data_IF_030197058283
#
_entry.id   IF_030197058283
#
_cell.length_a   1.000
_cell.length_b   1.000
_cell.length_c   1.000
_cell.angle_alpha   90.00
_cell.angle_beta   90.00
_cell.angle_gamma   90.00
#
_symmetry.space_group_name_H-M   'P 1'
#
loop_
_entity.id
_entity.type
_entity.pdbx_description
1 polymer ?
#
# COMPACT_ATOMS: atom_id res chain seq x y z
N UNK A 1 22.44 29.50 6.23
CA UNK A 1 23.03 28.45 6.40
C UNK A 1 21.82 27.59 5.47
N UNK A 2 22.27 27.08 4.54
CA UNK A 2 22.35 26.54 3.08
C UNK A 2 22.11 24.75 3.81
N UNK A 3 21.01 24.51 4.74
CA UNK A 3 20.74 22.44 4.87
C UNK A 3 20.40 21.99 3.67
N UNK A 4 21.62 21.06 2.68
CA UNK A 4 20.82 20.26 2.10
C UNK A 4 19.90 18.97 2.23
N UNK A 5 18.87 19.35 1.53
CA UNK A 5 17.67 18.17 1.49
C UNK A 5 17.43 17.08 0.76
N UNK A 6 18.40 16.10 1.45
CA UNK A 6 18.03 15.16 1.22
C UNK A 6 17.37 13.97 0.41
N UNK A 7 15.87 14.80 0.55
CA UNK A 7 14.69 13.90 -0.35
C UNK A 7 14.34 15.13 -1.16
N UNK A 8 15.39 16.26 -1.69
CA UNK A 8 14.84 17.65 -2.42
C UNK A 8 13.10 17.71 -2.08
N UNK A 9 13.29 19.67 -2.45
CA UNK A 9 11.91 19.96 -2.30
C UNK A 9 11.00 19.29 -2.62
N UNK A 10 10.38 18.83 -3.70
CA UNK A 10 9.17 17.99 -3.64
C UNK A 10 8.55 17.10 -2.98
N UNK A 11 9.68 15.94 -2.65
CA UNK A 11 9.73 14.97 -1.74
C UNK A 11 9.26 15.28 -0.68
N UNK A 12 9.86 16.84 0.13
CA UNK A 12 9.46 17.37 1.49
C UNK A 12 8.48 17.73 1.51
N UNK A 13 7.71 18.42 0.40
CA UNK A 13 6.45 18.90 0.26
C UNK A 13 5.13 17.95 -0.17
N UNK A 14 5.49 17.14 -0.84
CA UNK A 14 4.82 15.51 -0.82
C UNK A 14 4.33 15.20 0.23
N UNK A 15 5.14 15.23 0.83
CA UNK A 15 5.43 14.58 2.56
C UNK A 15 4.59 14.84 3.40
N UNK A 16 4.32 16.01 3.22
CA UNK A 16 3.54 17.15 4.90
C UNK A 16 2.22 17.42 3.50
N UNK A 17 2.06 17.18 2.38
CA UNK A 17 0.42 17.33 1.62
C UNK A 17 -0.38 15.93 2.33
N UNK A 18 -1.48 16.54 2.28
CA UNK A 18 -3.07 15.69 2.65
C UNK A 18 -2.92 14.10 2.13
N UNK A 19 -2.76 13.08 2.37
CA UNK A 19 -3.22 11.91 1.31
C UNK A 19 -4.27 12.33 1.32
N UNK A 20 -4.48 11.95 -0.34
CA UNK A 20 -6.13 12.02 -1.03
C UNK A 20 -6.09 10.36 -1.42
N UNK A 21 -7.67 9.84 -1.17
CA UNK A 21 -8.43 8.73 -1.19
C UNK A 21 -9.45 9.50 -2.24
N UNK A 22 -9.98 8.72 -3.51
CA UNK A 22 -10.90 8.63 -4.13
C UNK A 22 -11.91 7.28 -4.38
N UNK A 23 -12.69 7.24 -3.64
CA UNK A 23 -13.96 6.16 -3.53
C UNK A 23 -14.90 6.39 -4.96
N UNK A 24 -14.83 6.27 -6.09
CA UNK A 24 -15.77 6.12 -7.08
C UNK A 24 -17.29 5.84 -7.02
N UNK A 25 -17.82 6.48 -7.98
CA UNK A 25 -19.55 5.17 -7.80
C UNK A 25 -19.36 4.08 -8.63
N UNK A 26 -18.89 4.27 -10.01
CA UNK A 26 -18.76 3.13 -11.10
C UNK A 26 -17.19 2.40 -11.25
N UNK A 27 -16.59 1.97 -10.28
CA UNK A 27 -15.38 1.02 -10.53
C UNK A 27 -15.62 -0.13 -10.99
N UNK A 28 -14.77 -0.64 -12.16
CA UNK A 28 -14.18 -2.14 -12.28
C UNK A 28 -13.83 -2.61 -10.90
N UNK A 29 -14.62 -3.96 -11.17
CA UNK A 29 -14.83 -5.00 -9.69
C UNK A 29 -13.04 -4.84 -9.38
N UNK A 30 -12.40 -5.34 -10.52
CA UNK A 30 -11.03 -5.17 -10.72
C UNK A 30 -10.26 -3.66 -9.93
N UNK A 31 -10.84 -2.54 -9.84
CA UNK A 31 -9.95 -1.40 -9.45
C UNK A 31 -10.12 -1.35 -7.99
N UNK A 32 -10.80 -2.03 -7.56
CA UNK A 32 -11.37 -2.28 -6.24
C UNK A 32 -11.10 -3.33 -5.58
N UNK A 33 -11.10 -4.41 -5.65
CA UNK A 33 -10.65 -6.39 -5.54
C UNK A 33 -9.59 -6.40 -5.91
N UNK A 34 -9.00 -6.35 -7.11
CA UNK A 34 -8.01 -6.52 -7.78
C UNK A 34 -6.33 -6.15 -6.57
N UNK A 35 -5.42 -7.00 -7.38
CA UNK A 35 -4.04 -7.05 -7.05
C UNK A 35 -3.59 -5.46 -6.47
N UNK A 36 -3.95 -4.79 -7.11
CA UNK A 36 -3.78 -3.11 -7.08
C UNK A 36 -4.92 -2.35 -7.11
N UNK A 37 -5.96 -2.67 -6.37
CA UNK A 37 -7.21 -2.17 -5.95
C UNK A 37 -6.56 -1.62 -4.45
N UNK A 38 -8.45 -0.78 -4.53
CA UNK A 38 -8.03 0.46 -3.61
C UNK A 38 -8.06 -0.53 -2.39
N UNK A 39 -9.10 -1.64 -2.18
CA UNK A 39 -8.81 -2.69 -0.69
C UNK A 39 -7.62 -3.18 -0.36
N UNK A 40 -7.26 -3.85 -1.72
CA UNK A 40 -5.48 -4.30 -1.39
C UNK A 40 -3.94 -3.10 -0.76
N UNK A 41 -4.38 -2.16 -1.70
CA UNK A 41 -3.70 -0.84 -1.13
C UNK A 41 -3.49 -0.50 0.13
N UNK A 42 -5.10 -0.22 0.87
CA UNK A 42 -5.11 0.08 2.13
C UNK A 42 -4.96 -1.24 3.37
N UNK A 43 -5.06 -2.48 3.04
CA UNK A 43 -4.13 -3.33 3.45
C UNK A 43 -2.91 -3.42 3.87
N UNK A 44 -2.61 -3.25 2.40
CA UNK A 44 -1.12 -3.10 2.52
C UNK A 44 0.00 -2.46 3.50
N UNK A 45 -1.15 -1.07 3.15
CA UNK A 45 -0.66 0.26 4.05
C UNK A 45 -0.63 0.28 5.66
N UNK A 46 -1.85 -0.46 6.06
CA UNK A 46 -2.22 -0.95 7.51
C UNK A 46 -1.33 -2.24 8.07
N UNK A 47 -0.79 -2.95 7.09
CA UNK A 47 0.01 -4.05 7.47
C UNK A 47 1.63 -3.92 7.39
N UNK A 48 1.79 -2.78 6.73
CA UNK A 48 3.23 -2.26 6.60
C UNK A 48 3.92 -1.56 7.73
N UNK A 49 2.80 -1.20 8.81
CA UNK A 49 2.74 -0.51 9.76
C UNK A 49 3.33 -1.71 11.00
N UNK A 50 2.76 -2.58 11.11
CA UNK A 50 2.70 -3.93 11.79
C UNK A 50 4.16 -4.37 11.53
N UNK A 51 4.39 -4.70 10.39
CA UNK A 51 5.61 -5.54 9.94
C UNK A 51 6.96 -4.82 10.54
N UNK A 52 6.86 -3.53 10.66
CA UNK A 52 7.95 -2.18 10.61
C UNK A 52 7.76 -2.51 12.35
N UNK A 53 7.07 -2.86 12.82
CA UNK A 53 7.68 -3.22 14.33
C UNK A 53 7.51 -4.40 14.58
N UNK A 54 7.35 -5.38 13.96
CA UNK A 54 7.85 -7.19 13.70
C UNK A 54 9.00 -6.98 14.17
N UNK A 55 9.94 -7.86 15.40
CA UNK A 55 11.21 -8.53 15.39
C UNK A 55 11.43 -9.20 14.53
N UNK A 56 10.19 -10.42 14.12
CA UNK A 56 10.33 -11.55 13.24
C UNK A 56 10.98 -10.66 11.53
N UNK A 57 10.07 -9.84 11.09
CA UNK A 57 10.72 -8.98 10.03
C UNK A 57 11.69 -8.21 9.86
N UNK A 58 12.47 -7.73 11.35
CA UNK A 58 14.04 -7.03 11.45
C UNK A 58 14.36 -8.30 10.83
N UNK A 59 14.48 -9.42 12.02
CA UNK A 59 15.09 -10.71 11.47
C UNK A 59 15.45 -10.88 10.14
N UNK A 60 14.57 -10.81 9.50
CA UNK A 60 14.12 -11.51 8.03
C UNK A 60 15.17 -10.66 6.97
N UNK A 61 14.99 -9.37 7.57
CA UNK A 61 15.47 -8.15 6.47
C UNK A 61 17.55 -8.65 7.11
N UNK A 62 18.02 -8.77 8.01
CA UNK A 62 19.07 -9.05 8.33
C UNK A 62 19.11 -10.31 7.66
N UNK A 63 18.55 -11.17 7.49
CA UNK A 63 19.20 -12.18 6.33
C UNK A 63 19.40 -12.14 4.77
N UNK A 64 17.97 -11.37 4.41
CA UNK A 64 18.08 -10.75 3.18
C UNK A 64 19.24 -9.57 2.84
N UNK A 65 19.75 -8.81 3.75
CA UNK A 65 21.01 -8.43 3.54
C UNK A 65 22.27 -8.92 3.56
N UNK A 66 22.13 -10.94 4.22
CA UNK A 66 23.56 -11.45 4.22
C UNK A 66 23.55 -11.64 2.89
N UNK A 67 22.33 -12.23 2.58
CA UNK A 67 22.04 -13.03 1.76
C UNK A 67 22.26 -12.19 -0.42
N UNK A 68 22.10 -10.84 0.14
CA UNK A 68 22.63 -9.96 -0.68
C UNK A 68 24.22 -9.45 -0.70
N UNK A 69 24.71 -10.04 0.31
CA UNK A 69 26.28 -9.72 0.18
C UNK A 69 27.19 -10.96 0.00
N UNK A 70 26.22 -11.91 -0.32
CA UNK A 70 26.92 -12.98 -0.52
C UNK A 70 26.42 -13.24 -2.23
N UNK A 71 25.37 -12.53 -2.62
CA UNK A 71 24.94 -12.53 -4.40
C UNK A 71 25.82 -11.12 -4.93
N UNK A 72 26.69 -10.16 -3.88
CA UNK A 72 27.12 -9.30 -4.57
C UNK A 72 28.59 -9.57 -5.23
N UNK A 73 28.37 -8.93 -6.74
CA UNK A 73 29.49 -9.67 -7.90
C UNK A 73 30.25 -8.33 -7.91
N UNK A 74 30.53 -7.64 -7.03
CA UNK A 74 31.70 -6.30 -6.99
C UNK A 74 32.61 -7.02 -5.67
N UNK A 75 32.30 -7.81 -5.41
CA UNK A 75 32.68 -8.52 -4.24
C UNK A 75 33.80 -9.78 -4.45
N UNK A 76 35.32 -9.68 -4.57
CA UNK A 76 36.42 -10.53 -5.13
C UNK A 76 35.92 -11.95 -4.34
N UNK A 77 35.00 -11.91 -3.18
CA UNK A 77 35.27 -13.19 -2.70
C UNK A 77 33.72 -14.18 -2.47
N UNK A 78 33.11 -13.55 -3.08
CA UNK A 78 31.73 -13.86 -3.67
C UNK A 78 31.72 -15.45 -4.77
N UNK A 79 30.73 -16.58 -4.69
CA UNK A 79 30.73 -17.31 -5.45
C UNK A 79 30.47 -16.73 -7.01
N UNK A 80 29.73 -15.62 -6.75
CA UNK A 80 29.27 -15.00 -8.19
C UNK A 80 30.27 -14.47 -8.95
N UNK A 81 30.87 -13.71 -8.35
CA UNK A 81 31.95 -12.91 -8.51
C UNK A 81 33.09 -13.98 -9.30
N UNK A 82 33.28 -15.16 -8.85
CA UNK A 82 34.34 -16.26 -10.01
C UNK A 82 33.45 -16.63 -10.80
N UNK A 83 32.12 -16.59 -10.44
CA UNK A 83 31.46 -17.00 -11.81
C UNK A 83 31.10 -16.07 -12.80
N UNK A 84 31.50 -15.08 -12.53
CA UNK A 84 31.23 -13.84 -13.65
C UNK A 84 32.93 -13.58 -14.31
N UNK A 85 33.48 -13.72 -13.61
CA UNK A 85 35.15 -14.43 -13.69
C UNK A 85 35.31 -14.81 -14.89
N UNK A 86 35.12 -16.30 -14.75
CA UNK A 86 34.95 -17.29 -15.69
C UNK A 86 34.27 -17.22 -17.04
N UNK A 87 33.01 -16.94 -16.70
CA UNK A 87 32.00 -16.44 -17.96
C UNK A 87 32.86 -15.50 -18.89
N UNK A 88 33.59 -14.47 -18.25
CA UNK A 88 33.98 -13.39 -18.82
C UNK A 88 35.24 -13.51 -19.64
N UNK A 89 35.97 -14.60 -18.90
CA UNK A 89 37.10 -15.37 -19.85
C UNK A 89 36.97 -16.12 -21.02
N UNK A 90 35.28 -17.13 -20.85
CA UNK A 90 34.81 -17.80 -22.06
C UNK A 90 34.52 -16.74 -23.07
N UNK A 91 33.88 -15.84 -22.56
CA UNK A 91 33.47 -15.07 -23.94
C UNK A 91 34.10 -13.92 -24.52
N UNK A 92 35.47 -13.97 -23.84
CA UNK A 92 36.44 -13.05 -24.68
C UNK A 92 37.64 -13.60 -25.16
N UNK A 93 37.24 -15.06 -24.88
CA UNK A 93 38.18 -16.05 -26.28
C UNK A 93 37.34 -16.02 -27.00
N UNK A 94 35.85 -15.71 -27.42
CA UNK A 94 34.90 -15.97 -28.49
C UNK A 94 34.74 -14.29 -29.05
N UNK A 95 34.80 -13.94 -28.24
CA UNK A 95 34.26 -12.53 -28.53
C UNK A 95 35.28 -11.27 -27.74
N UNK A 96 37.05 -11.03 -28.15
CA UNK A 96 37.97 -10.39 -27.26
C UNK A 96 37.36 -8.63 -27.50
N UNK A 97 37.33 -8.04 -25.75
CA UNK A 97 36.69 -7.38 -25.89
C UNK A 97 35.53 -7.08 -25.15
N UNK A 98 34.60 -8.22 -25.16
CA UNK A 98 33.66 -8.19 -24.71
C UNK A 98 33.32 -8.80 -23.63
N UNK A 99 32.62 -8.29 -22.17
CA UNK A 99 32.71 -8.86 -21.08
C UNK A 99 31.06 -9.10 -20.50
N UNK A 100 30.40 -9.78 -20.03
CA UNK A 100 29.28 -9.33 -18.64
C UNK A 100 29.32 -8.99 -17.68
N UNK A 101 28.26 -7.77 -17.02
CA UNK A 101 28.51 -7.32 -15.52
C UNK A 101 27.25 -8.04 -15.34
N UNK A 102 27.54 -7.89 -14.32
CA UNK A 102 25.87 -8.20 -13.37
C UNK A 102 25.67 -7.45 -12.15
N UNK A 103 24.33 -7.34 -11.81
CA UNK A 103 23.96 -6.78 -10.65
C UNK A 103 23.01 -7.28 -9.49
N UNK A 104 23.04 -7.86 -8.70
CA UNK A 104 21.96 -8.50 -7.79
C UNK A 104 21.11 -7.41 -6.70
N UNK A 105 19.76 -7.16 -6.90
CA UNK A 105 19.38 -6.17 -6.31
C UNK A 105 18.41 -7.08 -5.24
N UNK A 106 18.44 -7.50 -4.12
CA UNK A 106 17.53 -7.94 -2.74
C UNK A 106 17.31 -7.02 -1.65
N UNK A 107 17.83 -5.47 -2.45
CA UNK A 107 17.54 -4.37 -0.76
C UNK A 107 16.84 -4.38 0.20
N UNK A 108 15.49 -5.00 -0.14
CA UNK A 108 14.32 -4.69 0.44
C UNK A 108 13.83 -6.00 1.04
N UNK A 109 13.45 -6.43 2.08
CA UNK A 109 12.18 -7.19 2.29
C UNK A 109 10.98 -6.88 2.05
N UNK A 110 10.46 -5.53 1.72
CA UNK A 110 8.79 -4.96 1.30
C UNK A 110 9.32 -5.66 -0.24
N UNK A 111 10.11 -5.73 -0.47
CA UNK A 111 10.10 -6.37 -1.92
C UNK A 111 9.84 -7.63 -2.36
N UNK A 112 10.47 -8.31 -1.71
CA UNK A 112 10.46 -9.87 -1.55
C UNK A 112 9.45 -10.39 -0.88
N UNK A 113 9.28 -9.54 0.43
CA UNK A 113 7.89 -10.52 1.11
C UNK A 113 7.28 -9.95 1.03
N UNK A 114 6.45 -9.91 -0.13
CA UNK A 114 5.09 -9.08 -0.47
C UNK A 114 3.85 -10.22 0.23
N UNK A 115 2.99 -10.41 1.16
CA UNK A 115 2.37 -10.96 1.44
C UNK A 115 1.24 -10.55 0.60
N UNK A 116 0.78 -11.73 -0.05
CA UNK A 116 -0.56 -11.69 -0.94
C UNK A 116 -1.81 -11.83 -0.24
N UNK A 117 -2.89 -11.28 0.36
CA UNK A 117 -4.26 -11.13 1.40
C UNK A 117 -4.98 -11.55 0.31
N UNK A 118 -5.73 -12.94 0.57
CA UNK A 118 -6.93 -13.37 0.19
C UNK A 118 -8.27 -12.76 0.93
N UNK A 119 -8.64 -11.99 0.22
CA UNK A 119 -9.94 -11.20 0.86
C UNK A 119 -11.26 -12.20 0.98
N UNK A 120 -11.58 -12.55 1.86
CA UNK A 120 -13.00 -13.20 2.09
C UNK A 120 -13.86 -12.34 3.45
N UNK A 121 -15.45 -12.01 2.82
CA UNK A 121 -15.93 -11.73 3.45
C UNK A 121 -17.05 -13.18 3.25
N UNK A 122 -17.49 -12.44 4.93
CA UNK A 122 -18.91 -13.79 5.50
C UNK A 122 -19.93 -12.58 5.49
N UNK A 123 -21.03 -12.85 5.07
CA UNK A 123 -22.40 -12.95 5.73
C UNK A 123 -22.84 -14.23 6.24
N UNK A 124 -23.15 -14.59 5.35
CA UNK A 124 -23.77 -16.51 5.91
C UNK A 124 -22.94 -17.36 5.58
N UNK A 125 -22.15 -17.15 4.32
CA UNK A 125 -20.81 -18.06 3.99
C UNK A 125 -19.70 -17.73 3.22
N UNK A 126 -18.38 -17.33 3.19
CA UNK A 126 -17.44 -17.10 2.74
C UNK A 126 -17.38 -17.38 1.66
N UNK A 127 -17.06 -15.76 1.16
CA UNK A 127 -17.13 -15.86 -0.13
C UNK A 127 -15.78 -14.96 -0.33
N UNK A 128 -14.92 -14.53 -1.69
CA UNK A 128 -14.15 -13.82 -2.30
C UNK A 128 -14.65 -12.83 -2.33
N UNK A 129 -13.80 -11.52 -2.18
CA UNK A 129 -14.39 -10.69 -2.35
C UNK A 129 -14.73 -10.09 -3.78
N UNK A 130 -14.46 -10.41 -4.40
CA UNK A 130 -14.72 -10.24 -5.94
C UNK A 130 -15.92 -10.88 -6.48
N UNK A 131 -16.29 -11.80 -5.44
CA UNK A 131 -17.90 -12.37 -6.24
C UNK A 131 -18.88 -11.78 -4.77
N UNK A 132 -18.57 -10.63 -4.28
CA UNK A 132 -19.71 -9.84 -3.48
C UNK A 132 -20.48 -8.70 -4.15
N UNK A 133 -21.58 -8.28 -3.85
CA UNK A 133 -22.17 -6.85 -4.37
C UNK A 133 -21.24 -5.84 -4.07
N UNK A 134 -20.91 -5.29 -5.19
CA UNK A 134 -20.53 -3.56 -5.19
C UNK A 134 -20.50 -2.70 -4.24
N UNK A 135 -21.86 -2.39 -3.48
CA UNK A 135 -22.28 -1.79 -2.06
C UNK A 135 -21.54 -2.43 -1.18
N UNK A 136 -21.65 -3.40 -0.48
CA UNK A 136 -20.68 -4.04 0.63
C UNK A 136 -19.13 -3.96 0.49
N UNK A 137 -18.59 -4.22 -0.63
CA UNK A 137 -17.09 -3.96 -1.56
C UNK A 137 -16.83 -2.70 -0.48
N UNK A 138 -17.57 -1.59 -1.28
CA UNK A 138 -17.30 0.20 -0.85
C UNK A 138 -17.52 0.21 0.48
N UNK A 139 -18.09 -0.07 1.29
CA UNK A 139 -18.87 -0.14 2.58
C UNK A 139 -17.47 -0.68 2.84
N UNK A 140 -16.65 -1.96 2.75
CA UNK A 140 -15.60 -2.47 3.38
C UNK A 140 -14.20 -1.87 3.60
N UNK A 141 -14.33 -0.85 2.22
CA UNK A 141 -13.40 -0.06 1.77
C UNK A 141 -13.16 1.05 2.83
N UNK A 142 -14.44 1.35 3.27
CA UNK A 142 -14.85 2.80 4.15
C UNK A 142 -14.67 2.38 5.38
N UNK A 143 -14.87 1.23 5.56
CA UNK A 143 -14.59 0.75 6.91
C UNK A 143 -13.33 0.65 7.52
N UNK A 144 -12.54 -0.26 6.38
CA UNK A 144 -11.10 0.16 6.38
C UNK A 144 -10.24 1.34 6.83
N UNK A 145 -11.05 2.64 5.91
CA UNK A 145 -9.99 3.71 5.95
C UNK A 145 -10.52 4.26 7.45
N UNK A 146 -11.91 4.39 7.74
CA UNK A 146 -12.00 4.79 9.08
C UNK A 146 -11.24 4.37 10.11
N UNK A 147 -10.84 2.80 9.89
CA UNK A 147 -10.07 1.98 11.07
C UNK A 147 -8.91 2.57 10.56
N UNK A 148 -8.41 2.69 10.06
CA UNK A 148 -7.13 3.54 9.69
C UNK A 148 -7.09 4.73 10.29
N UNK A 149 -7.73 5.22 10.21
CA UNK A 149 -8.39 7.44 10.80
C UNK A 149 -7.88 6.75 12.36
N UNK A 150 -9.14 5.76 12.55
CA UNK A 150 -9.04 6.02 13.86
C UNK A 150 -7.52 5.20 14.82
N UNK A 151 -6.71 4.61 14.09
CA UNK A 151 -5.46 4.01 14.83
C UNK A 151 -4.34 4.96 15.12
N UNK A 152 -4.57 5.82 13.50
CA UNK A 152 -3.11 6.77 13.46
C UNK A 152 -3.93 8.13 14.05
N UNK A 153 -5.42 8.50 14.90
CA UNK A 153 -4.94 9.66 16.14
C UNK A 153 -4.80 9.24 17.02
N UNK A 154 -4.90 7.12 17.44
CA UNK A 154 -4.63 6.57 18.66
C UNK A 154 -2.70 7.02 18.86
N UNK A 155 -2.34 6.90 17.47
CA UNK A 155 -0.84 6.75 18.31
C UNK A 155 -0.21 8.36 18.31
N UNK A 156 -1.05 9.14 18.62
CA UNK A 156 -0.57 10.79 18.91
C UNK A 156 1.11 11.05 18.17
N UNK A 157 1.12 10.62 17.32
CA UNK A 157 2.45 11.24 16.35
C UNK A 157 1.39 12.85 15.75
N UNK A 158 2.33 13.29 16.12
CA UNK A 158 2.39 15.06 15.39
C UNK A 158 2.33 15.14 13.99
N UNK A 159 3.28 13.58 13.22
CA UNK A 159 3.38 13.67 11.88
C UNK A 159 1.94 13.04 10.84
N UNK A 160 1.13 12.50 12.06
CA UNK A 160 0.36 12.15 10.57
C UNK A 160 -0.89 13.08 9.55
N UNK A 161 -0.29 12.35 8.41
CA UNK A 161 -0.91 13.45 7.07
C UNK A 161 -2.28 13.33 7.13
N UNK A 162 -3.21 14.50 7.05
CA UNK A 162 -4.66 14.83 6.92
C UNK A 162 -4.99 13.73 6.01
N UNK A 163 -6.13 12.98 5.92
CA UNK A 163 -6.67 12.01 5.16
C UNK A 163 -7.89 12.94 4.49
N UNK A 164 -8.22 13.49 3.06
CA UNK A 164 -9.25 13.86 2.38
C UNK A 164 -9.36 12.69 1.81
N UNK A 165 -10.62 12.25 1.65
CA UNK A 165 -11.76 11.13 1.41
C UNK A 165 -12.67 11.80 0.44
N UNK A 166 -12.59 11.45 -0.97
CA UNK A 166 -13.17 11.81 -1.94
C UNK A 166 -14.17 10.62 -1.87
N UNK A 167 -15.90 11.08 -1.73
CA UNK A 167 -17.14 9.52 -2.03
C UNK A 167 -17.40 9.73 -3.03
N UNK A 168 -17.80 8.99 -4.22
CA UNK A 168 -18.82 9.28 -4.94
C UNK A 168 -19.99 8.55 -4.65
N UNK A 169 -21.25 9.44 -4.31
CA UNK A 169 -22.53 8.20 -4.47
C UNK A 169 -22.40 7.40 -3.27
N UNK A 170 -22.08 7.59 -2.20
CA UNK A 170 -22.13 6.15 -1.33
C UNK A 170 -22.68 5.16 -1.09
N UNK A 171 -23.92 5.81 -1.13
CA UNK A 171 -25.42 5.51 -1.46
C UNK A 171 -25.52 3.95 -2.41
N UNK A 172 -25.05 4.54 -3.45
CA UNK A 172 -25.34 3.42 -4.63
C UNK A 172 -25.10 2.03 -4.26
N UNK A 173 -25.79 0.95 -4.39
CA UNK A 173 -26.69 -0.03 -4.07
C UNK A 173 -26.50 -0.87 -3.04
N UNK A 174 -27.09 0.19 -1.94
CA UNK A 174 -27.50 -0.20 -0.56
C UNK A 174 -28.77 -0.21 -0.07
N UNK A 175 -29.18 -0.91 0.45
CA UNK A 175 -30.33 -0.78 1.08
C UNK A 175 -30.52 0.29 1.72
N UNK A 176 -31.93 0.72 2.26
CA UNK A 176 -31.80 2.11 2.71
C UNK A 176 -31.70 2.14 4.05
N UNK A 177 -31.62 1.02 4.74
CA UNK A 177 -31.46 0.91 6.17
C UNK A 177 -29.46 1.08 6.41
N UNK A 178 -29.21 0.74 5.15
CA UNK A 178 -27.95 1.31 5.09
C UNK A 178 -27.22 2.09 4.56
N UNK A 179 -28.04 3.10 4.03
CA UNK A 179 -27.89 4.31 3.15
C UNK A 179 -27.49 5.09 4.69
N UNK A 180 -28.06 4.99 5.46
CA UNK A 180 -28.46 5.86 7.04
C UNK A 180 -27.29 5.62 7.67
N UNK A 181 -27.12 4.25 7.70
CA UNK A 181 -26.07 3.66 8.54
C UNK A 181 -24.81 4.58 7.95
N UNK A 182 -24.63 4.30 6.69
CA UNK A 182 -23.30 5.05 5.93
C UNK A 182 -23.09 6.66 5.76
N UNK A 183 -24.55 7.48 5.87
CA UNK A 183 -24.25 8.62 6.30
C UNK A 183 -23.79 9.12 7.40
N UNK A 184 -24.63 8.30 9.00
CA UNK A 184 -24.04 8.69 10.45
C UNK A 184 -22.84 8.14 10.47
N UNK A 185 -21.71 6.82 9.77
CA UNK A 185 -20.61 7.00 9.72
C UNK A 185 -19.50 8.04 8.94
N UNK A 186 -20.07 8.17 7.77
CA UNK A 186 -19.04 9.42 7.19
C UNK A 186 -19.22 11.05 8.24
N UNK A 187 -20.28 11.15 8.73
CA UNK A 187 -20.65 12.50 9.54
C UNK A 187 -19.53 12.05 10.53
N UNK A 188 -19.51 11.02 11.18
CA UNK A 188 -18.36 10.40 13.01
C UNK A 188 -16.86 10.53 12.07
N UNK A 189 -16.89 10.51 11.06
CA UNK A 189 -15.63 10.11 10.37
C UNK A 189 -14.81 11.70 10.16
N UNK A 190 -15.84 12.41 9.66
CA UNK A 190 -15.40 13.90 9.36
C UNK A 190 -15.23 15.05 11.00
N UNK A 191 -15.98 14.72 11.66
CA UNK A 191 -15.64 14.89 12.90
C UNK A 191 -14.51 15.00 13.83
N UNK A 192 -13.54 13.90 13.25
CA UNK A 192 -12.16 13.98 13.47
C UNK A 192 -11.42 14.37 12.86
N UNK A 193 -10.90 15.65 13.41
CA UNK A 193 -10.32 17.02 12.48
C UNK A 193 -9.50 16.84 11.65
N UNK A 194 -8.29 15.83 11.68
CA UNK A 194 -7.95 15.32 10.77
C UNK A 194 -8.08 14.42 9.01
N UNK A 195 -9.30 14.47 9.37
CA UNK A 195 -10.09 13.88 7.76
C UNK A 195 -10.78 14.66 7.61
N UNK A 196 -10.66 15.52 5.79
CA UNK A 196 -12.09 15.78 5.00
C UNK A 196 -13.12 15.17 4.34
N UNK A 197 -13.76 14.51 4.20
CA UNK A 197 -14.23 14.14 3.33
C UNK A 197 -15.62 14.94 2.38
N UNK A 198 -15.36 14.38 0.95
CA UNK A 198 -16.35 15.53 0.22
C UNK A 198 -17.53 13.50 -0.82
N UNK A 199 -18.55 14.05 -0.79
CA UNK A 199 -19.62 13.34 -0.85
C UNK A 199 -19.85 13.96 -1.81
N UNK A 200 -20.42 13.44 -3.27
CA UNK A 200 -21.45 13.74 -4.00
C UNK A 200 -22.38 12.89 -4.19
N UNK A 201 -23.70 12.94 -3.82
CA UNK A 201 -25.03 12.31 -3.97
C UNK A 201 -26.34 12.62 -4.50
N UNK A 202 -27.14 12.26 -4.77
CA UNK A 202 -28.86 11.84 -5.23
C UNK A 202 -29.56 11.74 -4.62
N UNK A 203 -29.39 11.06 -3.18
CA UNK A 203 -29.75 10.73 -2.40
C UNK A 203 -30.15 11.84 -1.26
N UNK A 204 -31.43 12.30 -1.37
CA UNK A 204 -31.99 12.81 0.04
C UNK A 204 -31.71 12.41 1.65
N UNK A 205 -32.08 10.87 1.61
CA UNK A 205 -31.24 10.52 2.80
C UNK A 205 -29.79 10.54 2.81
N UNK A 206 -28.65 11.28 2.18
CA UNK A 206 -27.54 11.66 2.67
C UNK A 206 -27.23 12.66 3.41
N UNK A 207 -28.35 13.88 3.20
CA UNK A 207 -28.30 15.04 3.22
C UNK A 207 -29.13 15.04 4.77
N UNK A 208 -28.58 15.71 6.15
CA UNK A 208 -29.22 15.87 7.25
C UNK A 208 -30.19 17.21 6.79
#
# INVERSE_FOLDING_TARGET
VWVENPGGIPQNVLSKLPKYLLIPAQDKEDEITGSSGTLQKTLNELFSEIRESSENYKEAQKYLDKLSQELDPDDDSTEISKMIVELNDIVSEIFPGTGITTSANLSDADSVIKPTFQIEMNSNISTPANLQGTGLIRSTVFALLRYKSLRDNRKNNSETRPLIIGFEEPEIYLHPNAINKMRDTIYNLAENTNNQIVCTTHSPYMID
#
